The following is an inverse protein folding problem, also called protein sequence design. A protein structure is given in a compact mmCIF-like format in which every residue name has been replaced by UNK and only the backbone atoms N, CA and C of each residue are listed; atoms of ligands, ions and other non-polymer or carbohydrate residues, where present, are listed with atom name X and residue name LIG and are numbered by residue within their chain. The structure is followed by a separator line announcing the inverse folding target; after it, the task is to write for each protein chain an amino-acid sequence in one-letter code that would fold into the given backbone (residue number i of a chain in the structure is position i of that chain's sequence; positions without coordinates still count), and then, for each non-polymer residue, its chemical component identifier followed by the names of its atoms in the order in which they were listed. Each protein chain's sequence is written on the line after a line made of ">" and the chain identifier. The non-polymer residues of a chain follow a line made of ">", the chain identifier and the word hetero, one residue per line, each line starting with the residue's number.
data_IF_320803220584
#
_entry.id   IF_320803220584
#
_cell.length_a   1.000
_cell.length_b   1.000
_cell.length_c   1.000
_cell.angle_alpha   90.00
_cell.angle_beta   90.00
_cell.angle_gamma   90.00
#
_symmetry.space_group_name_H-M   'P 1'
#
loop_
_entity.id
_entity.type
_entity.pdbx_description
1 polymer ?
#
# COMPACT_ATOMS: atom_id res chain seq x y z
N UNK A 1 18.61 -40.59 -1.94
CA UNK A 1 18.24 -41.39 -0.61
C UNK A 1 16.79 -42.66 -0.80
N UNK A 2 17.41 -42.98 0.26
CA UNK A 2 16.76 -44.36 0.20
C UNK A 2 15.31 -44.51 1.27
N UNK A 3 13.57 -44.08 0.89
CA UNK A 3 12.87 -44.31 1.92
C UNK A 3 13.22 -45.37 2.99
N UNK A 4 12.67 -44.76 4.26
CA UNK A 4 12.91 -46.26 5.46
C UNK A 4 11.24 -46.77 5.72
N UNK A 5 10.94 -46.27 4.97
CA UNK A 5 8.89 -46.88 5.21
C UNK A 5 8.61 -47.66 4.08
N UNK A 6 9.13 -47.21 2.99
CA UNK A 6 8.56 -48.39 1.48
C UNK A 6 10.00 -48.87 0.38
N UNK A 7 11.24 -48.68 0.80
CA UNK A 7 12.71 -48.65 0.59
C UNK A 7 12.58 -48.61 -1.11
N UNK A 8 11.78 -47.31 -1.74
CA UNK A 8 12.28 -46.85 -2.64
C UNK A 8 13.00 -46.00 -3.12
N UNK A 9 13.82 -45.77 -4.00
CA UNK A 9 15.10 -44.66 -4.18
C UNK A 9 14.20 -43.51 -4.48
N UNK A 10 14.47 -42.49 -4.02
CA UNK A 10 14.21 -41.43 -4.02
C UNK A 10 15.48 -39.87 -4.60
N UNK A 11 15.00 -38.66 -5.52
CA UNK A 11 16.24 -38.07 -5.45
C UNK A 11 16.52 -37.24 -4.38
N UNK A 12 17.54 -36.72 -3.54
CA UNK A 12 17.79 -36.31 -2.58
C UNK A 12 17.28 -35.28 -2.06
N UNK A 13 16.25 -34.51 -3.54
CA UNK A 13 15.78 -33.43 -2.83
C UNK A 13 14.23 -33.46 -2.72
N UNK A 14 13.70 -35.01 -2.46
CA UNK A 14 12.64 -35.07 -2.31
C UNK A 14 12.40 -35.30 -0.99
N UNK A 15 11.16 -34.39 -0.41
CA UNK A 15 10.44 -33.90 0.41
C UNK A 15 9.78 -34.95 0.87
N UNK A 16 8.81 -35.55 -0.08
CA UNK A 16 7.84 -36.79 -0.03
C UNK A 16 8.21 -38.09 -0.68
N UNK A 17 8.32 -39.36 -0.43
CA UNK A 17 8.45 -40.65 -1.05
C UNK A 17 7.40 -40.35 -2.44
N UNK A 18 7.96 -41.10 -4.10
CA UNK A 18 7.51 -41.19 -4.62
C UNK A 18 6.40 -41.97 -4.91
N UNK A 19 6.41 -43.42 -4.11
CA UNK A 19 6.16 -44.20 -4.05
C UNK A 19 4.69 -44.43 -2.83
N UNK A 20 5.28 -43.94 -1.40
CA UNK A 20 4.32 -44.55 -0.70
C UNK A 20 3.57 -42.81 -0.05
N UNK A 21 4.09 -41.71 -0.67
CA UNK A 21 3.81 -40.50 0.44
C UNK A 21 4.77 -40.37 1.34
N UNK A 22 5.51 -40.99 1.99
CA UNK A 22 6.03 -40.67 3.23
C UNK A 22 7.24 -39.59 3.30
N UNK A 23 7.21 -39.05 4.58
CA UNK A 23 8.13 -37.62 4.13
C UNK A 23 9.71 -38.02 4.73
N UNK A 24 10.52 -37.78 3.74
CA UNK A 24 12.18 -38.39 3.56
C UNK A 24 13.00 -37.30 4.29
N UNK A 25 12.82 -35.95 4.84
CA UNK A 25 13.61 -35.04 5.27
C UNK A 25 13.16 -34.74 6.45
N UNK A 26 13.41 -34.95 7.53
CA UNK A 26 13.61 -34.14 8.91
C UNK A 26 14.94 -33.46 8.56
N UNK A 27 14.92 -32.23 7.50
CA UNK A 27 16.18 -31.22 8.07
C UNK A 27 16.45 -30.47 9.32
N UNK A 28 17.23 -30.77 10.01
CA UNK A 28 17.71 -29.92 11.00
C UNK A 28 18.86 -28.79 9.79
N UNK A 29 18.75 -27.06 10.74
CA UNK A 29 19.71 -26.84 10.08
C UNK A 29 19.65 -26.24 8.84
N UNK A 30 18.55 -25.58 8.69
CA UNK A 30 19.05 -25.03 7.53
C UNK A 30 19.93 -23.59 8.01
N UNK A 31 21.26 -22.68 6.87
CA UNK A 31 21.80 -22.02 7.14
C UNK A 31 20.64 -20.61 7.70
N UNK A 32 19.59 -20.37 6.58
CA UNK A 32 19.24 -19.15 6.96
C UNK A 32 18.42 -19.27 8.19
N UNK A 33 17.99 -18.21 9.21
CA UNK A 33 17.30 -17.99 9.92
C UNK A 33 15.35 -17.84 9.60
N UNK A 34 15.17 -19.44 9.16
CA UNK A 34 13.85 -18.89 9.27
C UNK A 34 12.74 -18.56 10.26
N UNK A 35 12.71 -17.13 10.20
CA UNK A 35 11.88 -16.45 11.03
C UNK A 35 10.24 -17.02 10.95
N UNK A 36 9.99 -17.96 11.46
CA UNK A 36 9.03 -18.79 11.55
C UNK A 36 8.34 -17.90 12.95
N UNK A 37 8.58 -16.76 13.46
CA UNK A 37 8.16 -16.04 14.56
C UNK A 37 8.09 -14.46 14.47
N UNK A 38 7.51 -14.09 12.75
CA UNK A 38 6.96 -13.28 12.46
C UNK A 38 5.31 -13.51 12.93
N UNK A 39 4.89 -12.87 14.39
CA UNK A 39 3.52 -12.68 15.06
C UNK A 39 3.49 -11.46 14.27
N UNK A 40 2.53 -11.53 13.36
CA UNK A 40 1.93 -10.82 12.52
C UNK A 40 0.29 -10.65 13.50
N UNK A 41 0.59 -9.54 14.50
CA UNK A 41 -0.08 -9.50 15.10
C UNK A 41 -1.15 -8.36 14.06
N UNK A 42 -2.41 -9.48 13.70
CA UNK A 42 -3.76 -9.10 13.38
C UNK A 42 -4.48 -8.80 14.40
N UNK A 43 -4.60 -7.28 14.47
CA UNK A 43 -5.14 -6.81 15.76
C UNK A 43 -6.66 -6.73 15.44
N UNK A 44 -7.06 -7.85 15.93
CA UNK A 44 -8.97 -8.12 16.01
C UNK A 44 -9.47 -6.68 16.09
N UNK A 45 -10.13 -6.12 15.50
CA UNK A 45 -10.80 -5.26 15.66
C UNK A 45 -10.95 -4.70 17.02
N UNK A 46 -11.00 -3.93 16.86
CA UNK A 46 -10.88 -3.58 18.84
C UNK A 46 -12.35 -2.60 18.82
N UNK A 47 -13.44 -2.85 19.33
CA UNK A 47 -14.71 -2.44 18.74
C UNK A 47 -14.58 -0.95 19.76
N UNK A 48 -14.79 0.11 19.11
CA UNK A 48 -15.25 1.62 19.46
C UNK A 48 -13.64 2.43 19.35
N UNK A 49 -12.59 2.10 18.58
CA UNK A 49 -11.74 3.02 18.52
C UNK A 49 -11.28 3.45 17.22
N UNK A 50 -11.19 4.84 17.15
CA UNK A 50 -10.74 4.76 15.80
C UNK A 50 -9.47 4.36 15.10
N UNK A 51 -9.85 3.44 14.03
CA UNK A 51 -8.84 3.31 12.84
C UNK A 51 -7.52 3.72 12.85
N UNK A 52 -7.74 5.27 12.54
CA UNK A 52 -7.14 6.13 12.62
C UNK A 52 -7.13 7.70 13.86
N UNK A 53 -5.79 7.64 13.95
CA UNK A 53 -5.99 9.06 15.43
C UNK A 53 -6.78 10.13 14.97
N UNK A 54 -7.17 10.59 15.79
CA UNK A 54 -7.96 11.88 15.17
C UNK A 54 -7.16 13.10 15.27
N UNK A 55 -5.83 13.15 15.08
CA UNK A 55 -4.98 14.23 14.90
C UNK A 55 -4.41 14.16 13.47
N UNK A 56 -4.07 12.53 13.06
CA UNK A 56 -3.95 12.09 11.49
C UNK A 56 -5.34 12.52 10.51
N UNK A 57 -6.29 12.35 11.19
CA UNK A 57 -7.53 12.48 10.47
C UNK A 57 -7.75 14.07 9.75
N UNK A 58 -7.33 14.57 11.20
CA UNK A 58 -7.42 16.31 11.18
C UNK A 58 -6.53 16.65 10.33
N UNK A 59 -5.11 16.09 10.32
CA UNK A 59 -4.29 17.27 9.46
C UNK A 59 -4.67 17.05 7.74
N UNK A 60 -4.64 15.47 7.72
CA UNK A 60 -5.33 15.07 6.18
C UNK A 60 -6.59 16.07 5.86
N UNK A 61 -7.54 16.46 6.20
CA UNK A 61 -8.46 17.47 6.11
C UNK A 61 -7.96 18.38 6.09
N UNK A 62 -7.05 19.05 6.83
CA UNK A 62 -7.02 20.16 6.90
C UNK A 62 -5.87 20.40 5.87
N UNK A 63 -4.74 19.24 5.30
CA UNK A 63 -3.58 19.75 4.27
C UNK A 63 -4.42 19.43 2.47
N UNK A 64 -5.66 18.80 2.53
CA UNK A 64 -5.89 18.72 1.83
C UNK A 64 -7.59 20.15 0.89
N UNK A 65 -7.42 20.97 2.16
CA UNK A 65 -8.05 22.16 1.77
C UNK A 65 -7.12 23.01 1.64
N UNK A 66 -5.38 23.49 1.87
CA UNK A 66 -5.09 24.03 1.33
C UNK A 66 -4.62 23.70 -0.12
N UNK A 67 -4.27 22.67 -0.25
CA UNK A 67 -3.71 22.11 -1.48
C UNK A 67 -4.70 22.81 -2.40
N UNK A 68 -5.89 22.94 -2.93
CA UNK A 68 -6.29 23.34 -4.00
C UNK A 68 -5.83 24.80 -3.57
N UNK A 69 -5.94 25.69 -3.12
CA UNK A 69 -5.68 26.97 -2.71
C UNK A 69 -4.31 27.00 -3.44
N UNK A 70 -3.36 26.54 -2.90
CA UNK A 70 -2.03 26.77 -4.09
C UNK A 70 -1.95 25.99 -4.90
N UNK A 71 -2.45 24.79 -5.54
CA UNK A 71 -3.05 25.12 -6.92
C UNK A 71 -3.50 25.92 -7.96
N UNK A 72 -4.84 27.02 -7.34
CA UNK A 72 -5.47 28.27 -8.26
C UNK A 72 -4.17 29.35 -7.89
N UNK A 73 -4.02 29.71 -6.93
CA UNK A 73 -2.82 30.70 -6.50
C UNK A 73 -1.69 30.42 -7.84
N UNK A 74 -0.87 29.35 -7.64
CA UNK A 74 0.30 28.79 -8.90
C UNK A 74 0.02 28.78 -10.32
N UNK A 75 -1.49 28.17 -10.63
CA UNK A 75 -2.15 28.35 -12.14
C UNK A 75 -2.56 29.35 -12.36
N UNK A 76 -2.98 30.59 -11.65
CA UNK A 76 -2.95 32.44 -11.59
C UNK A 76 -1.92 33.00 -12.02
N UNK A 77 -0.39 32.88 -11.09
CA UNK A 77 0.46 32.98 -11.66
C UNK A 77 1.15 32.66 -12.67
N UNK A 78 0.99 31.57 -13.01
CA UNK A 78 1.60 30.74 -14.84
C UNK A 78 0.54 31.46 -15.89
N UNK A 79 -0.58 31.80 -15.70
CA UNK A 79 -1.42 32.65 -16.76
C UNK A 79 -1.32 33.80 -17.26
N UNK A 80 -0.43 34.68 -15.82
CA UNK A 80 0.07 36.07 -16.19
C UNK A 80 1.26 35.60 -16.87
N UNK A 81 2.02 35.08 -17.48
CA UNK A 81 3.57 34.58 -17.75
C UNK A 81 2.80 35.38 -19.13
N UNK A 82 3.93 35.65 -20.53
CA UNK A 82 3.38 35.61 -21.74
C UNK A 82 4.22 34.69 -22.29
N UNK A 83 4.66 33.44 -21.72
CA UNK A 83 5.32 32.24 -22.19
C UNK A 83 4.29 31.50 -22.69
N UNK A 84 3.50 30.83 -23.88
CA UNK A 84 2.53 29.98 -24.37
C UNK A 84 2.51 28.88 -23.38
N UNK A 85 3.79 28.27 -23.02
CA UNK A 85 3.91 27.28 -22.58
C UNK A 85 3.40 27.31 -20.93
N UNK A 86 3.89 27.97 -20.60
CA UNK A 86 3.63 28.70 -19.32
C UNK A 86 1.79 28.51 -18.76
N UNK A 87 1.23 29.60 -20.02
CA UNK A 87 -0.23 29.81 -19.87
C UNK A 87 -1.19 28.73 -20.19
N UNK A 88 -0.29 27.86 -20.78
CA UNK A 88 -1.10 26.31 -20.91
C UNK A 88 -0.63 25.37 -19.25
N UNK A 89 0.00 25.16 -18.88
CA UNK A 89 0.47 25.09 -17.57
C UNK A 89 -0.22 25.23 -16.71
N UNK A 90 -0.75 26.88 -16.61
CA UNK A 90 -1.69 27.37 -16.13
C UNK A 90 -3.04 27.34 -15.81
N UNK A 91 -4.05 26.93 -17.14
CA UNK A 91 -5.18 26.87 -17.40
C UNK A 91 -5.00 25.67 -17.07
N UNK A 92 -4.16 24.47 -17.06
CA UNK A 92 -4.46 22.87 -16.20
C UNK A 92 -4.66 22.92 -14.97
N UNK A 93 -3.60 23.95 -14.53
CA UNK A 93 -3.53 23.72 -13.09
C UNK A 93 -4.98 24.46 -12.14
N UNK A 94 -5.48 25.65 -12.86
CA UNK A 94 -5.97 26.11 -12.81
C UNK A 94 -7.57 25.43 -12.85
N UNK A 95 -7.88 24.55 -13.80
CA UNK A 95 -8.86 23.57 -14.00
C UNK A 95 -8.87 22.60 -13.22
N UNK A 96 -7.67 21.75 -12.65
CA UNK A 96 -7.88 20.85 -11.88
C UNK A 96 -7.97 21.29 -10.48
N UNK A 97 -7.26 22.57 -9.75
CA UNK A 97 -7.47 23.70 -8.82
C UNK A 97 -8.66 23.27 -8.46
N UNK A 98 -9.49 23.91 -9.49
CA UNK A 98 -11.10 24.35 -9.52
C UNK A 98 -12.07 23.03 -8.95
N UNK A 99 -11.91 22.05 -10.55
CA UNK A 99 -12.68 20.64 -10.10
C UNK A 99 -12.52 20.01 -8.82
N UNK A 100 -10.99 20.13 -8.17
CA UNK A 100 -10.70 19.45 -6.83
C UNK A 100 -11.21 20.16 -5.92
N UNK A 101 -11.52 21.55 -6.02
CA UNK A 101 -12.26 22.33 -4.78
C UNK A 101 -13.48 21.95 -4.74
N UNK A 102 -14.07 22.06 -5.98
CA UNK A 102 -15.94 21.77 -5.62
C UNK A 102 -16.13 20.58 -5.89
N UNK A 103 -15.09 19.34 -6.10
CA UNK A 103 -15.49 17.87 -5.75
C UNK A 103 -15.35 17.51 -4.00
N UNK A 104 -14.43 18.35 -3.24
CA UNK A 104 -14.21 18.35 -1.95
C UNK A 104 -15.75 19.20 -1.59
N UNK A 105 -15.57 20.13 -2.15
CA UNK A 105 -17.04 21.19 -1.39
C UNK A 105 -18.51 19.76 -1.30
N UNK A 106 -18.43 19.55 -2.63
CA UNK A 106 -19.65 18.60 -3.05
C UNK A 106 -19.85 17.18 -2.23
N UNK A 107 -18.46 16.76 -1.64
CA UNK A 107 -18.35 15.42 -0.69
C UNK A 107 -18.48 15.94 0.81
N UNK A 108 -17.95 16.95 1.07
CA UNK A 108 -18.39 17.55 2.45
C UNK A 108 -19.98 17.81 2.39
N UNK A 109 -20.38 18.29 1.66
CA UNK A 109 -22.15 18.53 1.82
C UNK A 109 -22.55 17.24 1.65
N UNK A 110 -22.18 16.13 1.36
CA UNK A 110 -23.24 14.99 0.84
C UNK A 110 -22.41 14.28 1.83
N UNK A 111 -22.12 14.32 2.86
CA UNK A 111 -21.77 13.66 4.27
C UNK A 111 -22.00 14.05 5.63
#
# INVERSE_FOLDING_TARGET
>A
MLCAQCGTENIEQAEHCIKCGAPLKLDAASPYPRITNLDMQFDAPADGKPVVSSVLNLAVIAGSLFFPIIGIIMGFTYLRKTDPAARKAGKIWLVFGMVFLLMQIVLVSLR
#
